data_IF_740567221238
#
_entry.id   IF_740567221238
#
_cell.length_a   1.000
_cell.length_b   1.000
_cell.length_c   1.000
_cell.angle_alpha   90.00
_cell.angle_beta   90.00
_cell.angle_gamma   90.00
#
_symmetry.space_group_name_H-M   'P 1'
#
loop_
_entity.id
_entity.type
_entity.pdbx_description
1 polymer ?
#
# COMPACT_ATOMS: atom_id res chain seq x y z
N UNK A 1 7.50 25.58 8.86
CA UNK A 1 7.70 23.91 8.66
C UNK A 1 6.79 22.88 8.13
N UNK A 2 6.05 22.90 6.76
CA UNK A 2 5.45 21.89 7.04
C UNK A 2 5.69 21.10 7.37
N UNK A 3 5.17 19.89 8.07
CA UNK A 3 5.51 18.87 8.02
C UNK A 3 5.13 18.08 7.03
N UNK A 4 5.69 16.44 6.89
CA UNK A 4 5.23 15.45 6.01
C UNK A 4 3.90 15.23 5.67
N UNK A 5 3.20 15.62 4.34
CA UNK A 5 1.88 15.40 4.17
C UNK A 5 1.76 14.15 4.21
N UNK A 6 0.54 13.49 5.35
CA UNK A 6 0.01 12.22 4.91
C UNK A 6 -1.20 12.55 4.12
N UNK A 7 -1.52 11.39 3.12
CA UNK A 7 -2.77 11.04 2.60
C UNK A 7 -3.12 10.34 3.15
N UNK A 8 -4.73 9.89 3.45
CA UNK A 8 -5.16 9.24 4.47
C UNK A 8 -6.51 8.55 3.94
N UNK A 9 -6.61 7.38 3.51
CA UNK A 9 -7.84 6.45 2.76
C UNK A 9 -8.84 5.68 4.20
N UNK A 10 -9.55 6.09 3.83
CA UNK A 10 -10.42 5.49 5.16
C UNK A 10 -11.38 4.50 4.62
N UNK A 11 -12.14 3.54 5.16
CA UNK A 11 -13.50 3.02 4.84
C UNK A 11 -13.30 2.24 3.48
N UNK A 12 -13.90 1.92 2.57
CA UNK A 12 -14.37 1.54 1.42
C UNK A 12 -14.29 2.47 0.48
N UNK A 13 -13.38 3.58 0.77
CA UNK A 13 -13.01 4.30 -0.31
C UNK A 13 -11.88 4.44 -1.16
N UNK A 14 -11.65 4.75 -2.67
CA UNK A 14 -10.53 3.91 -3.30
C UNK A 14 -10.10 5.39 -4.01
N UNK A 15 -8.99 5.28 -3.80
CA UNK A 15 -8.00 6.43 -4.60
C UNK A 15 -7.17 5.98 -5.62
N UNK A 16 -7.24 6.60 -6.67
CA UNK A 16 -6.24 6.28 -7.84
C UNK A 16 -4.98 7.44 -7.63
N UNK A 17 -3.84 6.90 -8.04
CA UNK A 17 -2.96 7.89 -7.57
C UNK A 17 -1.59 7.51 -9.12
N UNK A 18 -1.23 8.45 -10.33
CA UNK A 18 -0.72 8.27 -11.17
C UNK A 18 -0.36 9.47 -11.44
N UNK A 19 1.08 9.05 -12.45
CA UNK A 19 2.45 9.97 -12.28
C UNK A 19 2.66 11.00 -11.49
N UNK A 20 2.91 10.37 -9.75
CA UNK A 20 2.90 11.46 -8.87
C UNK A 20 3.96 11.04 -8.44
N UNK A 21 4.53 11.94 -7.48
CA UNK A 21 5.30 12.19 -6.79
C UNK A 21 5.21 13.10 -5.44
N UNK A 22 5.08 11.45 -4.33
CA UNK A 22 5.51 11.92 -2.84
C UNK A 22 6.93 11.70 -2.55
N UNK A 23 7.21 12.62 -2.87
CA UNK A 23 8.63 12.33 -1.82
C UNK A 23 8.68 12.48 -0.70
N UNK A 24 10.23 13.12 -0.08
CA UNK A 24 10.44 13.99 1.05
C UNK A 24 9.08 13.59 2.02
N UNK A 25 9.01 12.47 3.13
CA UNK A 25 9.02 12.35 4.05
C UNK A 25 7.66 12.35 3.98
N UNK A 26 6.04 12.54 2.39
CA UNK A 26 5.31 12.44 2.48
C UNK A 26 4.77 11.07 2.30
N UNK A 27 3.54 10.58 3.14
CA UNK A 27 3.22 9.15 3.50
C UNK A 27 1.89 8.80 2.63
N UNK A 28 1.40 7.66 2.22
CA UNK A 28 -0.20 7.19 1.90
C UNK A 28 -0.42 6.11 3.04
N UNK A 29 -1.66 6.28 3.80
CA UNK A 29 -2.21 5.41 4.88
C UNK A 29 -3.45 5.27 4.16
N UNK A 30 -3.61 3.87 4.91
CA UNK A 30 -5.10 3.25 4.20
C UNK A 30 -5.10 2.52 5.25
N UNK A 31 -6.59 2.46 6.11
CA UNK A 31 -7.59 2.20 7.01
C UNK A 31 -9.12 1.73 6.05
N UNK A 32 -9.03 0.48 7.02
CA UNK A 32 -10.46 0.01 7.25
C UNK A 32 -10.93 -0.39 5.66
N UNK A 33 -10.09 -1.74 5.01
CA UNK A 33 -10.72 -1.27 3.39
C UNK A 33 -10.73 -0.84 2.21
N UNK A 34 -9.92 0.21 2.47
CA UNK A 34 -9.32 1.21 1.79
C UNK A 34 -8.59 0.58 0.85
N UNK A 35 -8.59 1.01 -0.83
CA UNK A 35 -8.40 0.79 -2.10
C UNK A 35 -7.38 1.37 -2.80
N UNK A 36 -6.38 1.67 -3.11
CA UNK A 36 -5.22 1.98 -3.87
C UNK A 36 -5.02 1.29 -5.07
N UNK A 37 -4.74 2.43 -5.72
CA UNK A 37 -4.23 1.79 -7.13
C UNK A 37 -2.99 3.01 -7.36
N UNK A 38 -2.39 2.51 -7.97
CA UNK A 38 -0.95 3.31 -7.65
C UNK A 38 -0.09 3.14 -9.38
N UNK A 39 -0.02 3.93 -10.27
CA UNK A 39 0.73 4.07 -11.74
C UNK A 39 1.57 4.71 -11.57
N UNK A 40 2.86 4.40 -12.37
CA UNK A 40 3.76 5.37 -12.66
C UNK A 40 4.25 6.58 -11.60
N UNK A 41 4.60 5.82 -10.66
CA UNK A 41 4.96 7.05 -9.23
C UNK A 41 5.84 6.72 -8.43
N UNK A 42 6.18 7.64 -7.87
CA UNK A 42 7.39 7.87 -7.02
C UNK A 42 6.73 7.50 -5.59
N UNK A 43 7.04 6.81 -4.43
CA UNK A 43 6.19 7.16 -2.94
C UNK A 43 6.96 6.70 -2.37
N UNK A 44 7.20 7.42 -1.31
CA UNK A 44 8.15 7.30 -0.28
C UNK A 44 7.62 6.34 0.52
N UNK A 45 6.40 6.50 1.49
CA UNK A 45 5.84 5.12 2.29
C UNK A 45 4.47 5.20 1.93
N UNK A 46 4.00 3.64 2.05
CA UNK A 46 2.62 3.60 2.29
C UNK A 46 2.58 2.72 3.20
N UNK A 47 1.31 2.85 4.13
CA UNK A 47 0.94 1.95 5.64
C UNK A 47 -0.25 1.26 4.96
N UNK A 48 0.02 0.24 5.69
CA UNK A 48 -1.40 -0.46 4.76
C UNK A 48 -1.99 -1.09 6.44
N UNK A 49 -3.57 -0.71 7.12
CA UNK A 49 -3.48 -1.52 7.95
C UNK A 49 -4.78 -2.48 7.84
N UNK A 50 -5.38 -3.43 8.52
CA UNK A 50 -6.52 -3.83 8.32
C UNK A 50 -6.94 -4.47 6.83
N UNK A 51 -7.92 -4.54 6.62
CA UNK A 51 -8.32 -5.29 5.29
C UNK A 51 -7.65 -4.52 3.98
N UNK A 52 -7.14 -3.46 4.29
CA UNK A 52 -7.05 -2.52 2.80
C UNK A 52 -6.07 -3.43 1.96
N UNK A 53 -6.13 -2.94 0.72
CA UNK A 53 -5.34 -3.13 -0.56
C UNK A 53 -4.64 -2.02 -1.30
N UNK A 54 -4.13 -2.71 -1.75
CA UNK A 54 -2.80 -1.53 -3.13
C UNK A 54 -2.84 -2.62 -4.76
N UNK A 55 -2.95 -1.85 -5.56
CA UNK A 55 -2.68 -2.18 -6.70
C UNK A 55 -1.69 -1.40 -7.05
N UNK A 56 -0.12 -1.91 -7.19
CA UNK A 56 1.27 -0.97 -7.29
C UNK A 56 1.15 -1.41 -8.77
N UNK A 57 1.41 -0.15 -9.88
CA UNK A 57 2.59 -0.46 -11.35
C UNK A 57 3.76 0.06 -11.63
N UNK A 58 4.14 0.03 -12.47
CA UNK A 58 5.53 0.62 -13.03
C UNK A 58 6.09 1.83 -11.80
N UNK A 59 6.32 1.48 -10.51
CA UNK A 59 6.48 2.43 -9.53
C UNK A 59 7.41 2.10 -9.02
N UNK A 60 8.31 3.37 -8.41
CA UNK A 60 9.35 3.52 -7.16
C UNK A 60 8.97 3.33 -5.92
N UNK A 61 8.98 2.66 -5.07
CA UNK A 61 8.73 2.66 -3.25
C UNK A 61 9.75 2.59 -2.44
N UNK A 62 10.21 3.43 -1.07
CA UNK A 62 10.69 3.35 -0.54
C UNK A 62 10.76 2.59 0.84
N UNK A 63 9.15 2.98 1.29
CA UNK A 63 8.75 1.80 2.20
C UNK A 63 7.37 1.53 2.12
N UNK A 64 7.23 0.08 2.44
CA UNK A 64 5.47 -0.51 2.23
C UNK A 64 6.02 -0.77 3.55
N UNK A 65 4.77 -0.74 4.36
CA UNK A 65 4.52 -1.48 5.87
C UNK A 65 3.11 -1.63 5.72
N UNK A 66 2.76 -3.44 6.11
CA UNK A 66 1.43 -3.98 6.61
C UNK A 66 1.72 -4.37 7.76
N UNK A 67 0.28 -4.30 8.46
CA UNK A 67 0.00 -4.10 9.63
C UNK A 67 -1.33 -4.65 9.55
N UNK A 68 -2.03 -5.49 9.61
CA UNK A 68 -3.19 -6.26 9.04
C UNK A 68 -3.78 -7.28 10.76
N UNK A 69 -4.89 -6.58 10.93
CA UNK A 69 -5.52 -6.89 12.48
C UNK A 69 -6.50 -8.50 12.33
N UNK A 70 -6.69 -7.98 11.25
CA UNK A 70 -7.77 -9.70 11.36
C UNK A 70 -7.70 -10.72 9.96
N UNK A 71 -8.59 -11.78 9.90
CA UNK A 71 -8.46 -12.74 9.08
C UNK A 71 -8.77 -12.58 7.90
N UNK A 72 -9.43 -11.40 7.63
CA UNK A 72 -10.10 -10.88 5.80
C UNK A 72 -9.35 -9.96 5.72
N UNK A 73 -8.20 -10.92 5.05
CA UNK A 73 -6.92 -10.84 4.28
C UNK A 73 -7.08 -9.09 3.52
N UNK A 74 -5.84 -8.53 3.71
CA UNK A 74 -5.45 -7.15 2.94
C UNK A 74 -4.70 -7.76 1.65
N UNK A 75 -4.56 -7.01 0.35
CA UNK A 75 -4.05 -7.43 -0.51
C UNK A 75 -3.01 -6.40 -1.37
N UNK A 76 -2.25 -7.02 -1.11
CA UNK A 76 -0.94 -5.85 -2.18
C UNK A 76 -0.13 -6.70 -3.32
N UNK A 77 -0.33 -6.31 -4.52
CA UNK A 77 0.17 -6.32 -5.68
C UNK A 77 1.14 -4.85 -6.27
N UNK A 78 2.11 -6.02 -6.46
CA UNK A 78 3.25 -5.24 -7.29
C UNK A 78 3.49 -5.81 -8.81
N UNK A 79 3.84 -4.85 -9.35
CA UNK A 79 4.00 -5.12 -11.04
C UNK A 79 5.29 -4.28 -11.57
N UNK A 80 6.21 -4.47 -11.77
CA UNK A 80 7.32 -3.92 -12.55
C UNK A 80 7.54 -2.71 -11.64
N UNK A 81 7.30 -2.95 -10.56
CA UNK A 81 8.04 -2.20 -9.12
C UNK A 81 9.39 -2.23 -8.66
N UNK A 82 9.95 -1.16 -8.16
CA UNK A 82 11.02 -1.12 -7.22
C UNK A 82 10.56 -0.81 -5.51
N UNK A 83 10.97 -1.76 -4.83
CA UNK A 83 10.45 -1.50 -3.23
C UNK A 83 11.92 -2.07 -2.79
N UNK A 84 12.10 -0.56 -1.76
CA UNK A 84 13.58 -0.63 -0.99
C UNK A 84 13.33 -1.34 0.15
N UNK A 85 12.15 -1.19 1.05
CA UNK A 85 11.89 -1.83 1.70
C UNK A 85 10.57 -2.10 2.21
N UNK A 86 9.86 -3.56 2.77
CA UNK A 86 9.38 -3.90 2.74
C UNK A 86 9.12 -5.13 4.54
N UNK A 87 8.59 -4.15 5.21
CA UNK A 87 7.68 -4.44 6.49
C UNK A 87 6.22 -5.11 6.84
N UNK A 88 6.60 -6.26 7.45
CA UNK A 88 5.26 -6.63 7.18
C UNK A 88 4.75 -7.70 8.39
N UNK A 89 3.91 -7.15 9.50
CA UNK A 89 3.17 -7.64 10.65
C UNK A 89 1.75 -8.25 10.32
N UNK A 90 1.73 -9.58 11.20
CA UNK A 90 0.66 -10.60 11.09
C UNK A 90 0.47 -10.77 9.52
N UNK A 91 1.10 -11.61 8.58
CA UNK A 91 0.44 -12.23 7.29
C UNK A 91 -0.20 -13.49 8.07
N UNK A 92 -1.88 -13.33 8.33
CA UNK A 92 -2.60 -14.42 8.21
C UNK A 92 -2.94 -14.66 6.56
N UNK A 93 -2.57 -15.45 6.13
CA UNK A 93 -3.05 -16.51 4.86
C UNK A 93 -4.39 -16.99 5.48
N UNK A 94 -5.66 -16.50 5.62
CA UNK A 94 -6.42 -17.29 4.91
C UNK A 94 -6.73 -17.89 3.90
N UNK A 95 -6.78 -19.24 3.47
CA UNK A 95 -6.59 -20.05 2.48
C UNK A 95 -8.07 -20.02 1.75
N UNK A 96 -8.72 -18.92 1.13
CA UNK A 96 -9.90 -18.94 0.66
C UNK A 96 -10.09 -18.03 -0.49
N UNK A 97 -8.86 -17.97 -1.18
CA UNK A 97 -8.75 -17.13 -2.36
C UNK A 97 -7.13 -17.22 -2.59
N UNK A 98 -6.87 -17.65 -3.88
CA UNK A 98 -5.24 -18.01 -3.97
C UNK A 98 -4.81 -16.82 -5.15
N UNK A 99 -4.27 -15.76 -4.29
CA UNK A 99 -3.73 -14.72 -4.97
C UNK A 99 -2.04 -14.78 -4.90
N UNK A 100 -1.02 -15.34 -5.56
CA UNK A 100 0.28 -15.71 -5.95
C UNK A 100 0.98 -13.96 -5.85
N UNK A 101 1.89 -13.82 -4.40
CA UNK A 101 2.97 -13.32 -4.46
C UNK A 101 4.33 -13.96 -5.43
N UNK A 102 4.19 -12.97 -6.65
CA UNK A 102 5.47 -13.11 -7.73
C UNK A 102 6.63 -12.12 -6.93
N UNK A 103 7.47 -12.47 -6.56
CA UNK A 103 8.83 -11.77 -6.13
C UNK A 103 9.76 -11.85 -7.00
#
# INVERSE_FOLDING_TARGET
>A
MFGPVAFTCYDNSHLYINNTIFSNGNMLILYHAAQVTITDSIIFAIYMFQESRAMITNSDLWIINVAASSVVGYALNLLHSTVDTLLTISWNYSDLFSYMVVI
#
